data_IF_904920643354
#
_entry.id   IF_904920643354
#
_cell.length_a   1.000
_cell.length_b   1.000
_cell.length_c   1.000
_cell.angle_alpha   90.00
_cell.angle_beta   90.00
_cell.angle_gamma   90.00
#
_symmetry.space_group_name_H-M   'P 1'
#
loop_
_entity.id
_entity.type
_entity.pdbx_description
1 polymer ?
#
# COMPACT_ATOMS: atom_id res chain seq x y z
N UNK A 1 -71.45 34.76 52.05
CA UNK A 1 -72.38 33.32 52.71
C UNK A 1 -71.64 32.35 52.16
N UNK A 2 -71.01 31.49 53.39
CA UNK A 2 -71.09 29.93 52.85
C UNK A 2 -69.98 29.28 52.52
N UNK A 3 -69.05 28.93 52.73
CA UNK A 3 -68.35 27.80 53.39
C UNK A 3 -67.39 26.70 52.69
N UNK A 4 -66.40 26.53 52.56
CA UNK A 4 -65.29 25.49 52.68
C UNK A 4 -66.10 24.29 53.22
N UNK A 5 -65.48 23.11 51.94
CA UNK A 5 -64.75 22.29 52.86
C UNK A 5 -63.58 21.56 52.35
N UNK A 6 -62.26 21.87 52.84
CA UNK A 6 -61.13 21.00 52.60
C UNK A 6 -61.28 19.41 52.66
N UNK A 7 -60.93 18.82 51.47
CA UNK A 7 -60.15 17.04 51.91
C UNK A 7 -58.89 16.96 51.07
N UNK A 8 -58.10 16.30 52.01
CA UNK A 8 -57.01 16.32 51.62
C UNK A 8 -56.42 14.20 50.93
N UNK A 9 -55.74 14.33 50.49
CA UNK A 9 -54.87 12.91 50.45
C UNK A 9 -54.73 12.86 48.88
N UNK A 10 -53.85 12.66 48.09
CA UNK A 10 -52.18 11.83 48.79
C UNK A 10 -50.98 12.01 47.67
N UNK A 11 -50.43 12.45 48.72
CA UNK A 11 -48.98 12.14 48.35
C UNK A 11 -48.62 10.45 48.32
N UNK A 12 -48.33 10.11 47.22
CA UNK A 12 -47.72 8.53 47.34
C UNK A 12 -47.32 7.82 45.91
N UNK A 13 -47.42 8.98 44.74
CA UNK A 13 -46.75 8.51 43.54
C UNK A 13 -46.08 9.17 42.56
N UNK A 14 -45.19 9.64 43.09
CA UNK A 14 -44.10 10.74 42.71
C UNK A 14 -42.63 10.07 42.88
N UNK A 15 -42.29 8.78 44.04
CA UNK A 15 -40.96 8.18 43.66
C UNK A 15 -40.94 6.72 43.37
N UNK A 16 -41.75 6.48 42.29
CA UNK A 16 -41.55 5.58 41.49
C UNK A 16 -40.92 5.30 40.38
N UNK A 17 -40.84 6.72 39.93
CA UNK A 17 -39.93 6.92 38.69
C UNK A 17 -38.73 7.59 38.54
N UNK A 18 -38.14 8.11 39.33
CA UNK A 18 -36.58 8.25 39.07
C UNK A 18 -35.73 7.22 39.42
N UNK A 19 -35.78 6.05 39.86
CA UNK A 19 -35.16 4.96 39.57
C UNK A 19 -34.94 4.11 38.47
N UNK A 20 -35.12 4.61 37.22
CA UNK A 20 -35.34 3.25 36.08
C UNK A 20 -34.54 4.39 35.03
N UNK A 21 -33.45 5.34 34.96
CA UNK A 21 -32.97 6.30 33.84
C UNK A 21 -31.28 5.93 34.70
N UNK A 22 -30.70 5.90 35.16
CA UNK A 22 -29.85 5.36 35.24
C UNK A 22 -28.62 4.37 35.09
N UNK A 23 -29.04 3.58 34.03
CA UNK A 23 -28.36 2.36 33.32
C UNK A 23 -27.63 3.56 32.53
N UNK A 24 -26.78 4.02 32.77
CA UNK A 24 -25.68 4.53 32.67
C UNK A 24 -24.84 3.40 31.57
N UNK A 25 -25.00 3.30 29.93
CA UNK A 25 -24.29 2.59 29.25
C UNK A 25 -23.16 2.72 29.15
N UNK A 26 -22.12 2.26 30.29
CA UNK A 26 -21.16 2.28 30.32
C UNK A 26 -20.54 1.28 28.73
N UNK A 27 -19.98 1.96 27.89
CA UNK A 27 -19.07 1.59 26.89
C UNK A 27 -18.28 0.83 27.66
N UNK A 28 -18.71 -0.62 26.45
CA UNK A 28 -17.90 -2.25 27.31
C UNK A 28 -16.69 -1.73 26.31
N UNK A 29 -15.86 -1.24 27.00
CA UNK A 29 -14.45 -1.23 26.38
C UNK A 29 -14.20 -2.61 26.33
N UNK A 30 -13.88 -3.64 25.35
CA UNK A 30 -13.84 -4.91 24.91
C UNK A 30 -12.11 -5.13 25.37
N UNK A 31 -11.96 -5.61 26.47
CA UNK A 31 -10.92 -5.86 26.73
C UNK A 31 -9.99 -6.76 26.04
N UNK A 32 -8.49 -6.77 25.58
CA UNK A 32 -8.04 -7.63 24.88
C UNK A 32 -8.34 -8.98 25.20
N UNK A 33 -9.05 -9.73 24.27
CA UNK A 33 -9.12 -11.26 24.56
C UNK A 33 -7.61 -11.81 24.84
N UNK A 34 -7.06 -12.20 26.19
CA UNK A 34 -5.93 -12.94 26.49
C UNK A 34 -6.43 -14.50 26.68
N UNK A 35 -5.78 -15.30 25.97
CA UNK A 35 -6.11 -16.83 25.96
C UNK A 35 -5.91 -16.83 27.30
N UNK A 36 -6.65 -18.58 27.55
CA UNK A 36 -6.95 -18.75 28.90
C UNK A 36 -5.71 -20.23 28.83
N UNK A 37 -4.49 -20.55 27.96
CA UNK A 37 -3.69 -21.35 27.88
C UNK A 37 -3.31 -21.59 26.24
N UNK A 38 -2.13 -22.17 26.19
CA UNK A 38 -1.41 -22.18 24.90
C UNK A 38 -2.06 -22.60 23.55
N UNK A 39 -2.80 -24.12 23.82
CA UNK A 39 -3.80 -24.51 23.07
C UNK A 39 -5.23 -24.05 22.94
N UNK A 40 -5.63 -22.77 22.93
CA UNK A 40 -6.94 -22.31 22.38
C UNK A 40 -6.54 -20.86 21.55
N UNK A 41 -7.51 -22.36 20.48
CA UNK A 41 -8.10 -21.61 19.12
C UNK A 41 -8.45 -20.13 19.14
N UNK A 42 -7.90 -19.16 19.45
CA UNK A 42 -8.64 -17.59 19.38
C UNK A 42 -9.14 -16.71 18.44
N UNK A 43 -8.77 -17.32 17.06
CA UNK A 43 -9.12 -17.46 16.16
C UNK A 43 -8.72 -18.12 14.63
N UNK A 44 -9.59 -18.42 14.13
CA UNK A 44 -9.26 -19.08 13.03
C UNK A 44 -9.15 -18.48 11.76
N UNK A 45 -8.00 -18.59 11.04
CA UNK A 45 -7.83 -17.56 10.12
C UNK A 45 -8.27 -18.51 8.58
N UNK A 46 -8.59 -17.80 7.54
CA UNK A 46 -9.00 -18.30 6.07
C UNK A 46 -7.91 -19.05 5.29
N UNK A 47 -8.18 -20.27 4.82
CA UNK A 47 -7.40 -21.38 4.38
C UNK A 47 -7.38 -20.20 3.37
N UNK A 48 -5.72 -20.03 2.95
CA UNK A 48 -5.78 -19.56 1.72
C UNK A 48 -5.45 -20.89 0.32
N UNK A 49 -6.28 -21.39 -0.52
CA UNK A 49 -6.46 -22.54 -1.46
C UNK A 49 -4.93 -22.37 -1.83
N UNK A 50 -4.78 -23.95 -1.91
CA UNK A 50 -3.71 -24.20 -3.01
C UNK A 50 -2.06 -24.43 -2.29
N UNK A 51 -1.86 -23.45 -1.10
CA UNK A 51 -0.93 -22.92 -0.47
C UNK A 51 -0.87 -23.66 0.81
N UNK A 52 -1.89 -24.12 1.14
CA UNK A 52 -1.27 -24.81 2.79
C UNK A 52 -1.02 -25.97 2.74
N UNK A 53 -1.00 -27.13 1.86
CA UNK A 53 -0.18 -28.27 1.96
C UNK A 53 1.22 -28.34 1.22
N UNK A 54 1.64 -27.33 0.84
CA UNK A 54 2.86 -26.53 0.13
C UNK A 54 3.38 -25.74 1.29
N UNK A 55 2.42 -24.95 1.86
CA UNK A 55 3.36 -24.54 3.20
C UNK A 55 3.97 -25.61 4.74
N UNK A 56 3.16 -26.62 4.79
CA UNK A 56 3.27 -27.33 5.79
C UNK A 56 3.94 -28.22 5.32
N UNK A 57 4.59 -28.42 3.97
CA UNK A 57 5.53 -29.44 3.55
C UNK A 57 7.12 -28.49 4.12
N UNK A 58 6.88 -27.31 2.86
CA UNK A 58 8.46 -26.41 3.50
C UNK A 58 8.56 -26.28 4.80
N UNK A 59 7.40 -25.99 5.70
CA UNK A 59 8.07 -25.78 7.32
C UNK A 59 8.10 -26.88 8.08
N UNK A 60 7.88 -28.36 7.44
CA UNK A 60 8.32 -29.55 7.98
C UNK A 60 9.70 -29.74 7.62
N UNK A 61 10.24 -29.14 6.32
CA UNK A 61 11.61 -29.46 5.78
C UNK A 61 12.34 -28.37 5.98
N UNK A 62 12.16 -27.13 6.65
CA UNK A 62 12.76 -25.95 7.05
C UNK A 62 12.67 -26.98 8.89
N UNK A 63 12.25 -27.15 9.55
CA UNK A 63 12.52 -27.83 10.78
C UNK A 63 13.05 -28.61 11.17
N UNK A 64 13.53 -29.80 9.69
CA UNK A 64 14.65 -30.76 10.28
C UNK A 64 15.83 -29.96 9.07
N UNK A 65 15.85 -28.96 8.14
CA UNK A 65 17.12 -28.29 7.49
C UNK A 65 17.37 -26.93 7.56
N UNK A 66 17.04 -26.09 9.04
CA UNK A 66 16.63 -24.82 9.45
C UNK A 66 17.64 -24.04 8.06
N UNK A 67 18.93 -24.57 8.08
CA UNK A 67 19.74 -23.52 6.81
C UNK A 67 19.69 -24.44 5.48
N UNK A 68 18.14 -24.93 4.53
CA UNK A 68 18.28 -25.23 3.74
C UNK A 68 17.86 -24.33 2.46
N UNK A 69 18.87 -23.68 1.83
CA UNK A 69 18.74 -22.48 1.11
C UNK A 69 17.50 -22.36 0.08
N UNK A 70 17.38 -23.50 -0.55
CA UNK A 70 16.51 -23.84 -1.61
C UNK A 70 14.92 -24.18 -0.89
N UNK A 71 15.10 -24.57 0.01
CA UNK A 71 13.85 -24.79 0.95
C UNK A 71 12.87 -23.43 1.25
N UNK A 72 14.29 -22.88 1.89
CA UNK A 72 13.99 -20.96 2.49
C UNK A 72 13.58 -20.07 1.49
N UNK A 73 14.21 -20.13 -0.21
CA UNK A 73 13.73 -19.50 -0.56
C UNK A 73 12.26 -19.39 -1.52
N UNK A 74 12.14 -21.04 -1.63
CA UNK A 74 10.99 -21.37 -2.32
C UNK A 74 9.57 -20.76 -1.07
N UNK A 75 9.87 -21.24 0.44
CA UNK A 75 8.96 -20.75 1.48
C UNK A 75 8.61 -19.33 1.63
N UNK A 76 9.67 -18.39 1.35
CA UNK A 76 9.78 -17.02 1.57
C UNK A 76 9.53 -16.02 -0.06
N UNK A 77 9.48 -16.87 -0.70
CA UNK A 77 8.97 -16.31 -2.42
C UNK A 77 7.30 -16.43 -1.88
N UNK A 78 6.46 -17.64 -1.92
CA UNK A 78 5.57 -18.03 -1.51
C UNK A 78 4.69 -17.44 -0.40
N UNK A 79 5.50 -17.22 0.63
CA UNK A 79 4.70 -16.09 1.54
C UNK A 79 4.78 -14.77 0.93
N UNK A 80 5.47 -14.34 0.10
CA UNK A 80 5.41 -12.72 -0.45
C UNK A 80 4.72 -12.54 -1.70
N UNK A 81 4.38 -13.55 -2.33
CA UNK A 81 3.31 -13.66 -3.25
C UNK A 81 1.78 -14.24 -2.44
N UNK A 82 1.99 -14.58 -1.57
CA UNK A 82 0.49 -14.23 -0.73
C UNK A 82 0.59 -12.91 -0.35
N UNK A 83 1.58 -12.37 0.57
CA UNK A 83 1.67 -11.22 0.79
C UNK A 83 0.86 -9.60 -0.12
N UNK A 84 1.18 -10.24 -1.86
CA UNK A 84 1.37 -9.25 -3.11
C UNK A 84 -0.43 -9.60 -3.46
N UNK A 85 -0.48 -10.78 -3.28
CA UNK A 85 -1.63 -11.30 -3.80
C UNK A 85 -3.12 -11.15 -3.03
N UNK A 86 -2.91 -11.25 -1.66
CA UNK A 86 -4.21 -11.13 -0.62
C UNK A 86 -3.80 -9.71 0.11
N UNK A 87 -3.12 -8.81 -0.43
CA UNK A 87 -2.86 -7.36 0.33
C UNK A 87 -2.50 -7.62 1.74
N UNK A 88 -1.82 -8.39 2.00
CA UNK A 88 -1.61 -9.08 3.71
C UNK A 88 -0.38 -8.86 4.01
N UNK A 89 0.12 -8.04 5.02
CA UNK A 89 2.14 -8.04 4.99
C UNK A 89 1.90 -8.93 6.14
N UNK A 90 1.31 -9.52 6.78
CA UNK A 90 1.55 -10.73 7.87
C UNK A 90 2.52 -11.77 7.06
N UNK A 91 2.41 -12.17 5.67
CA UNK A 91 2.72 -12.79 5.18
C UNK A 91 4.22 -12.59 5.02
N UNK A 92 4.43 -11.13 4.81
CA UNK A 92 5.76 -11.05 4.57
C UNK A 92 6.71 -10.72 5.81
N UNK A 93 5.99 -10.96 6.90
CA UNK A 93 6.52 -11.06 8.18
C UNK A 93 6.78 -13.08 8.38
N UNK A 94 5.97 -13.56 8.12
CA UNK A 94 6.70 -14.91 7.96
C UNK A 94 7.30 -15.41 6.61
N UNK A 95 7.82 -14.62 5.81
CA UNK A 95 9.05 -14.69 4.83
C UNK A 95 10.31 -14.38 5.45
N UNK A 96 9.81 -13.17 6.46
CA UNK A 96 11.10 -12.63 7.09
C UNK A 96 11.09 -13.49 7.99
N UNK A 97 10.37 -14.51 8.86
CA UNK A 97 11.16 -15.71 9.83
C UNK A 97 11.54 -17.01 9.25
N UNK A 98 11.06 -17.00 8.13
CA UNK A 98 11.62 -18.58 7.25
C UNK A 98 13.28 -18.18 7.11
N UNK A 99 13.65 -16.46 6.70
CA UNK A 99 15.18 -16.35 6.71
C UNK A 99 16.03 -16.13 7.83
N UNK A 100 15.38 -16.22 9.32
CA UNK A 100 15.53 -15.94 11.10
C UNK A 100 16.94 -17.14 10.92
N UNK A 101 17.01 -18.13 10.09
CA UNK A 101 18.14 -18.82 10.67
C UNK A 101 19.75 -18.37 9.83
N UNK A 102 19.60 -17.01 9.39
CA UNK A 102 20.74 -16.71 8.92
C UNK A 102 20.93 -15.48 9.48
N UNK A 103 19.84 -15.01 10.73
CA UNK A 103 19.92 -13.71 10.85
C UNK A 103 21.29 -13.65 12.66
N UNK A 104 21.97 -12.41 12.45
CA UNK A 104 21.89 -11.26 11.32
C UNK A 104 22.49 -11.79 10.15
N UNK A 105 22.37 -11.10 9.29
CA UNK A 105 22.45 -11.37 8.06
C UNK A 105 24.41 -10.72 8.08
N UNK A 106 25.44 -12.05 7.53
CA UNK A 106 26.87 -11.16 7.08
C UNK A 106 27.29 -11.55 6.08
N UNK A 107 28.64 -11.31 5.50
CA UNK A 107 29.48 -11.48 4.60
C UNK A 107 29.46 -12.88 4.02
N UNK A 108 28.61 -13.72 5.06
CA UNK A 108 28.95 -15.49 4.92
C UNK A 108 27.57 -15.85 4.83
N UNK A 109 26.58 -14.96 4.49
CA UNK A 109 25.40 -15.25 4.20
C UNK A 109 25.61 -15.57 2.44
N UNK A 110 24.61 -16.77 2.89
CA UNK A 110 24.53 -16.99 0.68
C UNK A 110 23.95 -16.23 0.41
N UNK A 111 24.66 -15.58 -0.98
CA UNK A 111 24.17 -14.75 -1.81
C UNK A 111 22.60 -14.44 -2.36
N UNK A 112 21.78 -15.50 -2.60
CA UNK A 112 20.35 -15.45 -2.94
C UNK A 112 19.75 -14.95 -1.45
N UNK A 113 20.20 -15.48 -0.49
CA UNK A 113 19.54 -15.28 0.85
C UNK A 113 19.29 -13.74 1.35
N UNK A 114 20.60 -12.90 1.24
CA UNK A 114 20.88 -11.87 1.23
C UNK A 114 19.81 -10.75 0.57
N UNK A 115 19.99 -11.50 -1.05
CA UNK A 115 18.71 -10.64 -2.02
C UNK A 115 17.30 -10.54 -1.59
N UNK A 116 17.05 -12.11 -1.51
CA UNK A 116 15.56 -12.24 -0.66
C UNK A 116 15.37 -12.03 0.74
N UNK A 117 16.03 -11.93 1.91
CA UNK A 117 16.22 -10.81 3.07
C UNK A 117 15.86 -9.41 2.56
N UNK A 118 16.71 -8.45 1.60
CA UNK A 118 16.59 -6.99 1.02
C UNK A 118 15.27 -7.45 -0.09
N UNK A 119 14.52 -8.26 -0.14
CA UNK A 119 13.26 -7.98 -0.83
C UNK A 119 12.34 -7.94 0.24
N UNK A 120 12.61 -8.79 1.06
CA UNK A 120 11.45 -8.62 1.88
C UNK A 120 11.09 -7.80 3.16
N UNK A 121 12.71 -6.90 3.39
CA UNK A 121 12.68 -5.68 4.22
C UNK A 121 12.20 -4.95 3.39
N UNK A 122 12.54 -4.61 2.11
CA UNK A 122 11.85 -3.82 1.11
C UNK A 122 10.19 -3.49 1.37
N UNK A 123 9.56 -5.17 1.37
CA UNK A 123 8.30 -5.16 1.33
C UNK A 123 7.79 -4.48 2.99
N UNK A 124 8.38 -4.91 3.77
CA UNK A 124 8.26 -4.47 5.12
C UNK A 124 8.67 -2.87 5.44
N UNK A 125 8.83 -1.85 4.44
CA UNK A 125 9.82 -0.80 4.50
C UNK A 125 10.67 -0.72 5.27
N UNK A 126 11.44 -1.80 5.63
CA UNK A 126 13.06 -1.24 6.09
C UNK A 126 13.94 -1.08 4.96
N UNK A 127 14.05 0.07 4.24
CA UNK A 127 14.71 0.23 3.23
C UNK A 127 16.26 0.43 3.23
N UNK A 128 16.50 0.93 4.65
CA UNK A 128 18.26 1.36 5.06
C UNK A 128 18.39 -0.28 5.36
N UNK A 129 17.84 -1.08 6.13
CA UNK A 129 18.22 -2.38 6.13
C UNK A 129 18.69 -3.38 4.29
N UNK A 130 17.28 -3.15 4.22
CA UNK A 130 17.27 -3.56 2.50
C UNK A 130 18.79 -3.35 1.92
N UNK A 131 18.67 -1.75 1.62
CA UNK A 131 19.91 -1.71 0.96
C UNK A 131 21.40 -1.77 1.48
N UNK A 132 21.18 -1.80 2.50
CA UNK A 132 22.62 -2.35 3.38
C UNK A 132 22.81 -3.69 2.85
N UNK A 133 21.71 -4.28 2.94
CA UNK A 133 21.92 -6.34 2.67
C UNK A 133 22.15 -5.99 1.49
N UNK A 134 21.60 -5.29 0.62
CA UNK A 134 21.79 -5.51 -0.97
C UNK A 134 23.63 -5.00 -1.30
N UNK A 135 23.73 -3.99 -1.05
CA UNK A 135 25.29 -3.83 -0.75
C UNK A 135 25.52 -4.70 -1.14
N UNK A 136 25.42 -5.48 0.30
CA UNK A 136 26.74 -6.72 0.77
C UNK A 136 26.71 -7.77 -0.23
N UNK A 137 25.49 -8.18 -0.83
CA UNK A 137 25.20 -9.09 -1.95
C UNK A 137 25.49 -8.78 -3.13
N UNK A 138 25.68 -7.60 -3.47
CA UNK A 138 26.20 -7.23 -5.20
C UNK A 138 27.85 -6.83 -4.77
N UNK A 139 28.44 -6.84 -3.49
CA UNK A 139 29.68 -6.81 -3.84
C UNK A 139 30.53 -8.46 -3.88
N UNK A 140 29.67 -9.34 -2.86
CA UNK A 140 29.96 -11.09 -3.27
C UNK A 140 29.95 -11.13 -4.45
N UNK A 141 28.81 -10.89 -5.53
CA UNK A 141 28.59 -11.11 -6.54
C UNK A 141 27.70 -10.01 -7.71
N UNK A 142 29.00 -9.30 -8.17
CA UNK A 142 28.11 -8.06 -8.56
C UNK A 142 27.79 -8.56 -10.07
N UNK A 143 26.99 -9.91 -10.64
CA UNK A 143 26.51 -10.22 -11.44
C UNK A 143 25.13 -10.37 -11.14
N UNK A 144 24.59 -10.59 -10.10
CA UNK A 144 23.55 -10.44 -9.48
C UNK A 144 22.13 -9.37 -10.01
N UNK A 145 21.65 -9.66 -11.36
CA UNK A 145 20.53 -8.54 -11.78
C UNK A 145 19.55 -8.50 -10.97
N UNK A 146 19.18 -9.37 -9.75
CA UNK A 146 17.62 -9.03 -9.27
C UNK A 146 18.54 -7.99 -8.01
N UNK A 147 19.41 -8.09 -7.68
CA UNK A 147 19.94 -7.56 -6.42
C UNK A 147 20.44 -5.92 -6.67
N UNK A 148 20.31 -5.69 -8.12
CA UNK A 148 20.60 -4.79 -9.25
C UNK A 148 19.26 -4.15 -9.01
N UNK A 149 18.47 -4.60 -9.60
CA UNK A 149 16.94 -3.91 -9.99
C UNK A 149 16.45 -3.67 -8.46
N UNK A 150 16.27 -4.77 -7.15
CA UNK A 150 15.80 -3.96 -6.28
C UNK A 150 16.53 -2.84 -5.47
N UNK A 151 18.09 -2.70 -5.85
CA UNK A 151 18.21 -1.30 -4.78
C UNK A 151 17.78 -0.53 -6.05
N UNK A 152 17.86 -0.31 -7.35
CA UNK A 152 17.45 0.71 -7.71
C UNK A 152 15.83 0.77 -7.58
N UNK A 153 14.89 0.02 -6.92
CA UNK A 153 13.80 0.49 -6.81
C UNK A 153 13.53 1.29 -5.80
N UNK A 154 15.02 0.41 -4.68
CA UNK A 154 14.67 1.32 -3.24
C UNK A 154 15.16 3.03 -3.12
N UNK A 155 16.14 2.56 -4.26
CA UNK A 155 16.78 4.48 -4.36
C UNK A 155 15.57 5.28 -5.00
N UNK A 156 14.97 4.33 -5.63
CA UNK A 156 13.94 5.21 -6.66
C UNK A 156 12.95 5.96 -5.62
N UNK A 157 12.13 4.40 -5.21
CA UNK A 157 11.17 5.07 -4.12
C UNK A 157 12.03 5.92 -2.72
N UNK A 158 12.65 6.40 -2.45
CA UNK A 158 13.29 7.28 -1.38
C UNK A 158 13.95 8.36 -2.01
N UNK A 159 13.87 8.81 -3.35
CA UNK A 159 13.93 9.92 -4.34
C UNK A 159 15.03 10.37 -4.50
N UNK A 160 16.27 8.73 -4.40
CA UNK A 160 17.16 9.22 -5.04
C UNK A 160 17.66 8.03 -6.53
N UNK A 161 17.14 9.18 -7.48
CA UNK A 161 17.27 8.89 -8.50
C UNK A 161 18.49 8.46 -9.77
N UNK A 162 19.45 9.73 -9.50
CA UNK A 162 20.58 9.18 -9.86
C UNK A 162 21.39 8.33 -8.96
N UNK A 163 20.91 8.06 -7.83
CA UNK A 163 21.78 6.49 -7.60
C UNK A 163 20.62 5.54 -7.87
N UNK A 164 19.86 5.70 -8.37
CA UNK A 164 18.85 4.96 -9.13
C UNK A 164 19.16 4.21 -10.49
N UNK A 165 19.99 5.42 -11.31
CA UNK A 165 20.19 5.06 -12.50
C UNK A 165 21.78 4.80 -12.22
N UNK A 166 22.30 4.45 -11.75
CA UNK A 166 23.72 4.10 -11.10
C UNK A 166 23.42 2.54 -11.50
N UNK A 167 22.31 1.68 -10.39
CA UNK A 167 21.85 0.67 -10.24
C UNK A 167 21.66 0.00 -11.95
N UNK A 168 20.63 0.83 -12.13
CA UNK A 168 20.01 0.54 -13.43
C UNK A 168 21.13 0.26 -14.56
N UNK A 169 21.90 1.34 -14.83
CA UNK A 169 23.29 1.18 -15.86
C UNK A 169 24.01 0.19 -15.50
N UNK A 170 24.06 -0.61 -14.33
CA UNK A 170 24.75 -1.46 -13.65
C UNK A 170 24.12 -3.08 -14.45
N UNK A 171 22.67 -2.99 -14.26
CA UNK A 171 22.10 -4.25 -15.18
C UNK A 171 22.62 -3.91 -16.60
N UNK A 172 22.34 -2.66 -17.40
CA UNK A 172 23.30 -2.80 -18.66
C UNK A 172 24.58 -3.91 -18.98
N UNK A 173 25.49 -3.03 -18.00
CA UNK A 173 27.04 -3.76 -18.08
C UNK A 173 26.96 -5.35 -17.73
N UNK A 174 25.95 -5.98 -16.86
CA UNK A 174 25.81 -7.34 -16.75
C UNK A 174 24.67 -7.80 -18.02
N UNK A 175 24.57 -7.38 -19.20
CA UNK A 175 23.66 -7.51 -20.39
C UNK A 175 21.95 -7.63 -20.24
N UNK A 176 21.36 -7.21 -19.09
CA UNK A 176 20.13 -7.17 -18.96
C UNK A 176 19.11 -5.66 -19.11
N UNK A 177 19.26 -5.49 -20.32
CA UNK A 177 19.22 -4.59 -21.13
C UNK A 177 17.63 -4.07 -21.19
N UNK A 178 17.22 -5.01 -21.27
CA UNK A 178 15.26 -4.54 -20.96
C UNK A 178 14.87 -4.34 -19.88
N UNK A 179 15.70 -4.67 -18.25
CA UNK A 179 15.66 -4.12 -17.07
C UNK A 179 16.22 -2.68 -17.31
N UNK A 180 17.37 -2.65 -17.83
CA UNK A 180 18.11 -1.44 -17.56
C UNK A 180 17.82 -0.24 -18.25
N UNK A 181 17.04 -0.69 -19.64
CA UNK A 181 16.23 0.61 -20.38
C UNK A 181 14.89 1.08 -19.57
N UNK A 182 13.86 -0.24 -19.12
CA UNK A 182 12.49 0.34 -18.53
C UNK A 182 13.04 1.05 -16.96
N UNK A 183 14.20 0.38 -16.39
CA UNK A 183 14.65 1.52 -15.11
C UNK A 183 15.06 2.70 -15.30
N UNK A 184 15.90 2.93 -16.44
CA UNK A 184 16.61 4.53 -16.82
C UNK A 184 15.14 5.25 -17.35
N UNK A 185 14.11 4.38 -18.24
CA UNK A 185 13.05 5.16 -18.63
C UNK A 185 11.99 5.55 -17.53
N UNK A 186 11.82 4.66 -16.30
CA UNK A 186 10.98 5.28 -15.50
C UNK A 186 11.45 6.19 -14.52
N UNK A 187 12.88 6.21 -14.08
CA UNK A 187 13.68 7.61 -13.45
C UNK A 187 13.72 8.65 -14.69
N UNK A 188 13.64 8.76 -15.87
CA UNK A 188 13.57 9.44 -16.44
C UNK A 188 12.16 10.48 -16.65
N UNK A 189 11.59 9.41 -16.69
CA UNK A 189 10.17 9.69 -16.59
C UNK A 189 9.56 10.70 -15.11
N UNK A 190 10.08 10.40 -14.19
CA UNK A 190 10.00 11.05 -12.72
C UNK A 190 10.71 12.25 -12.89
N UNK A 191 11.84 12.32 -13.38
CA UNK A 191 12.39 13.70 -13.46
C UNK A 191 11.73 14.73 -14.57
N UNK A 192 10.78 14.34 -15.50
CA UNK A 192 10.23 14.88 -16.76
C UNK A 192 10.62 14.95 -18.06
N UNK A 193 11.39 14.22 -17.96
CA UNK A 193 11.80 13.29 -19.75
C UNK A 193 11.03 12.92 -20.28
N UNK A 194 9.66 13.04 -19.87
CA UNK A 194 8.30 12.02 -19.98
C UNK A 194 8.41 11.82 -21.83
N UNK A 195 8.96 12.29 -22.68
CA UNK A 195 9.09 11.83 -24.26
C UNK A 195 10.02 10.78 -24.24
N UNK A 196 11.10 10.87 -23.80
CA UNK A 196 12.33 10.22 -23.78
C UNK A 196 12.29 8.53 -23.25
N UNK A 197 11.41 8.48 -21.80
CA UNK A 197 10.98 7.75 -21.49
C UNK A 197 9.97 6.83 -21.70
N UNK A 198 8.56 7.46 -22.78
CA UNK A 198 7.72 6.60 -23.04
C UNK A 198 8.46 6.60 -24.05
N UNK A 199 9.50 6.39 -25.46
CA UNK A 199 9.87 6.38 -26.53
C UNK A 199 10.95 4.94 -25.98
N UNK A 200 11.48 5.25 -25.21
CA UNK A 200 12.09 4.07 -24.49
C UNK A 200 11.30 2.75 -24.26
N UNK A 201 10.10 2.63 -23.65
CA UNK A 201 9.42 2.09 -23.36
C UNK A 201 8.24 1.22 -24.27
N UNK A 202 8.17 2.02 -25.39
CA UNK A 202 7.42 1.38 -26.52
C UNK A 202 8.17 0.99 -27.44
N UNK A 203 9.73 1.39 -27.70
CA UNK A 203 10.63 0.62 -28.13
C UNK A 203 10.68 -0.56 -27.46
N UNK A 204 11.02 -0.75 -26.23
CA UNK A 204 10.70 -2.57 -25.58
C UNK A 204 9.51 -3.25 -25.52
N UNK A 205 8.20 -2.47 -26.16
CA UNK A 205 7.21 -3.29 -26.13
C UNK A 205 6.94 -3.93 -27.56
N UNK A 206 7.87 -3.01 -28.38
CA UNK A 206 7.87 -3.62 -30.09
C UNK A 206 8.87 -4.93 -30.22
N UNK A 207 9.39 -5.01 -28.82
CA UNK A 207 10.29 -6.54 -29.01
C UNK A 207 9.53 -7.81 -29.34
N UNK A 208 9.66 -8.62 -30.31
CA UNK A 208 8.94 -9.53 -30.65
C UNK A 208 9.05 -10.43 -29.43
N UNK A 209 9.82 -10.54 -28.40
CA UNK A 209 9.89 -11.82 -27.44
C UNK A 209 8.57 -11.36 -26.32
N UNK A 210 8.31 -10.41 -26.51
CA UNK A 210 7.35 -9.58 -24.99
C UNK A 210 5.86 -10.12 -26.12
N UNK A 211 6.14 -10.25 -27.22
CA UNK A 211 4.77 -10.85 -27.82
C UNK A 211 3.83 -12.44 -27.69
N UNK A 212 4.88 -13.07 -26.69
CA UNK A 212 4.36 -14.28 -26.42
C UNK A 212 3.65 -14.22 -25.19
N UNK A 213 2.59 -14.66 -25.03
CA UNK A 213 1.97 -15.02 -23.82
C UNK A 213 2.68 -15.25 -22.58
N UNK A 214 3.55 -15.76 -22.83
CA UNK A 214 4.22 -16.00 -21.23
C UNK A 214 5.11 -15.00 -20.62
N UNK A 215 4.75 -13.87 -21.73
CA UNK A 215 5.56 -12.90 -21.37
C UNK A 215 4.16 -11.23 -20.58
N UNK A 216 3.21 -12.12 -20.29
CA UNK A 216 1.93 -11.05 -20.10
C UNK A 216 2.41 -10.00 -18.76
N UNK A 217 3.28 -11.00 -17.67
CA UNK A 217 3.70 -10.41 -16.79
C UNK A 217 4.55 -9.21 -16.85
N UNK A 218 5.45 -9.24 -17.95
CA UNK A 218 6.72 -8.53 -18.07
C UNK A 218 6.38 -6.96 -18.63
N UNK A 219 4.87 -7.63 -19.86
CA UNK A 219 4.62 -6.21 -20.92
C UNK A 219 3.64 -5.91 -20.16
N UNK A 220 2.67 -6.24 -19.02
CA UNK A 220 1.87 -5.74 -17.89
C UNK A 220 2.79 -4.56 -17.46
N UNK A 221 3.70 -4.79 -16.80
CA UNK A 221 4.85 -3.98 -15.86
C UNK A 221 5.18 -2.71 -16.95
N UNK A 222 5.91 -2.92 -18.04
CA UNK A 222 6.22 -1.96 -18.77
C UNK A 222 5.01 -1.40 -19.27
N UNK A 223 3.67 -1.83 -19.77
CA UNK A 223 2.85 -0.49 -19.78
C UNK A 223 1.94 0.02 -18.74
N UNK A 224 1.81 -0.78 -17.32
CA UNK A 224 1.70 0.35 -15.83
C UNK A 224 2.83 1.21 -16.08
N UNK A 225 4.12 1.31 -15.99
CA UNK A 225 5.15 2.05 -16.32
C UNK A 225 5.11 3.14 -17.42
N UNK A 226 4.46 3.18 -18.50
CA UNK A 226 4.10 4.14 -19.68
C UNK A 226 2.86 4.50 -18.80
N UNK A 227 1.89 4.22 -18.53
CA UNK A 227 0.87 4.91 -17.46
C UNK A 227 1.06 5.73 -16.94
N UNK A 228 2.11 5.43 -15.51
CA UNK A 228 2.67 6.02 -14.50
C UNK A 228 3.33 7.48 -15.20
N UNK A 229 4.22 7.12 -15.98
CA UNK A 229 5.20 7.92 -17.10
C UNK A 229 3.79 9.52 -17.90
N UNK A 230 2.63 8.85 -18.04
CA UNK A 230 1.81 9.43 -18.99
C UNK A 230 1.12 10.51 -18.02
N UNK A 231 1.05 9.79 -16.54
CA UNK A 231 0.01 10.75 -15.36
C UNK A 231 0.96 11.49 -15.46
N UNK A 232 2.03 11.81 -14.80
CA UNK A 232 3.24 12.79 -14.46
C UNK A 232 3.71 13.75 -15.56
N UNK A 233 3.07 13.47 -16.63
CA UNK A 233 3.17 14.36 -18.14
C UNK A 233 1.38 15.05 -17.89
N UNK A 234 0.96 15.02 -16.95
CA UNK A 234 -1.00 15.03 -17.45
C UNK A 234 -1.50 14.58 -18.81
N UNK A 235 -0.61 13.43 -19.75
CA UNK A 235 -1.64 12.99 -20.35
C UNK A 235 -2.78 11.98 -19.96
N UNK A 236 -3.08 12.34 -20.03
CA UNK A 236 -4.81 11.24 -19.03
C UNK A 236 -5.28 10.34 -19.94
N UNK A 237 -5.57 10.77 -21.57
CA UNK A 237 -6.11 9.62 -22.21
C UNK A 237 -5.27 8.91 -22.29
N UNK A 238 -3.67 9.09 -22.54
CA UNK A 238 -2.67 8.03 -22.82
C UNK A 238 -2.77 7.36 -21.45
N UNK A 239 -2.69 8.06 -20.70
CA UNK A 239 -2.50 6.90 -19.42
C UNK A 239 -3.72 6.00 -19.16
N UNK A 240 -4.95 6.36 -19.59
CA UNK A 240 -6.09 5.23 -19.16
C UNK A 240 -6.01 4.42 -20.28
N UNK A 241 -5.35 4.76 -22.07
CA UNK A 241 -5.22 3.60 -22.75
C UNK A 241 -4.19 2.59 -21.95
N UNK A 242 -2.81 3.01 -21.75
CA UNK A 242 -1.94 1.97 -21.13
C UNK A 242 -2.35 1.64 -20.00
N UNK A 243 -2.98 1.68 -18.88
CA UNK A 243 -3.90 1.15 -17.99
C UNK A 243 -4.76 -0.05 -18.52
N UNK A 244 -5.64 0.50 -19.47
CA UNK A 244 -6.41 -0.51 -19.70
C UNK A 244 -5.45 -1.50 -20.66
N UNK A 245 -4.55 -1.34 -21.47
CA UNK A 245 -3.79 -2.73 -21.87
C UNK A 245 -2.85 -3.34 -21.09
N UNK A 246 -2.54 -2.90 -19.69
CA UNK A 246 -2.08 -3.52 -18.98
C UNK A 246 -3.03 -4.45 -18.39
N UNK A 247 -4.14 -4.33 -18.22
CA UNK A 247 -5.08 -5.28 -17.64
C UNK A 247 -5.04 -6.19 -18.41
N UNK A 248 -5.52 -5.68 -19.54
CA UNK A 248 -5.31 -6.92 -20.77
C UNK A 248 -4.20 -8.21 -20.66
N UNK A 249 -3.50 -7.46 -20.98
CA UNK A 249 -1.80 -8.08 -20.84
C UNK A 249 -1.49 -8.96 -19.84
N UNK A 250 -1.70 -8.54 -18.86
CA UNK A 250 -2.37 -9.78 -17.00
C UNK A 250 -2.62 -9.08 -16.20
N UNK A 251 -2.78 -9.40 -14.81
CA UNK A 251 -4.13 -8.68 -13.70
C UNK A 251 -2.80 -8.64 -12.53
N UNK A 252 -2.36 -7.74 -11.77
CA UNK A 252 -1.81 -7.48 -10.56
C UNK A 252 -2.64 -6.84 -9.69
N UNK A 253 -2.52 -6.62 -8.38
CA UNK A 253 -2.93 -6.43 -7.32
C UNK A 253 -2.98 -4.99 -7.50
N UNK A 254 -1.62 -4.26 -7.91
CA UNK A 254 -0.65 -2.99 -8.01
C UNK A 254 -1.47 -2.63 -8.90
N UNK A 255 -1.70 -3.04 -10.28
CA UNK A 255 -2.32 -2.38 -11.09
C UNK A 255 -3.55 -1.75 -11.26
N UNK A 256 -4.32 -2.51 -10.33
CA UNK A 256 -5.78 -2.67 -10.45
C UNK A 256 -5.90 -1.22 -8.87
N UNK A 257 -4.58 -1.15 -8.24
CA UNK A 257 -5.00 -0.34 -7.46
C UNK A 257 -4.01 1.13 -8.15
N UNK A 258 -3.23 1.29 -8.66
CA UNK A 258 -2.84 1.86 -9.86
C UNK A 258 -4.11 2.52 -10.70
N UNK A 259 -4.47 1.94 -11.33
CA UNK A 259 -5.94 2.17 -12.04
C UNK A 259 -7.13 2.77 -11.65
N UNK A 260 -7.46 2.07 -10.56
CA UNK A 260 -8.30 2.84 -9.00
C UNK A 260 -7.94 4.19 -8.80
N UNK A 261 -6.71 4.69 -8.52
CA UNK A 261 -6.31 5.86 -8.05
C UNK A 261 -6.55 6.72 -9.29
N UNK A 262 -5.78 6.18 -10.68
CA UNK A 262 -6.37 7.54 -11.41
C UNK A 262 -7.94 7.40 -11.53
N UNK A 263 -8.54 6.48 -11.88
CA UNK A 263 -10.07 6.88 -12.07
C UNK A 263 -10.49 7.66 -10.91
N UNK A 264 -10.26 7.57 -10.06
CA UNK A 264 -10.75 8.91 -8.53
C UNK A 264 -9.73 10.03 -9.11
N UNK A 265 -8.85 10.25 -9.64
CA UNK A 265 -8.24 11.41 -9.78
C UNK A 265 -9.31 11.99 -10.93
N UNK A 266 -9.52 11.42 -12.26
CA UNK A 266 -10.07 11.96 -12.69
C UNK A 266 -11.27 11.85 -13.07
N UNK A 267 -12.31 11.99 -11.94
CA UNK A 267 -13.74 11.43 -11.06
C UNK A 267 -14.87 10.92 -12.26
N UNK A 268 -13.98 9.72 -12.08
CA UNK A 268 -14.29 8.17 -12.49
C UNK A 268 -14.84 7.57 -11.50
N UNK A 269 -15.18 7.68 -10.71
CA UNK A 269 -15.12 6.82 -8.92
C UNK A 269 -16.27 5.96 -9.35
N UNK A 270 -17.40 6.31 -10.10
CA UNK A 270 -18.54 5.21 -10.73
C UNK A 270 -17.98 3.34 -11.27
N UNK A 271 -16.71 3.60 -11.89
CA UNK A 271 -16.21 2.31 -12.15
C UNK A 271 -15.17 1.83 -11.04
N UNK A 272 -14.69 2.25 -10.49
CA UNK A 272 -13.79 1.61 -9.32
C UNK A 272 -14.75 0.56 -8.60
N UNK A 273 -15.40 0.38 -8.25
CA UNK A 273 -16.28 -0.41 -7.80
C UNK A 273 -16.35 -2.23 -8.66
N UNK A 274 -16.55 -1.78 -9.69
CA UNK A 274 -16.38 -2.92 -11.17
C UNK A 274 -14.83 -3.34 -11.27
N UNK A 275 -14.02 -2.74 -11.15
CA UNK A 275 -13.07 -2.92 -11.38
C UNK A 275 -12.14 -3.89 -10.41
N UNK A 276 -12.19 -3.48 -8.90
CA UNK A 276 -11.78 -4.26 -8.18
C UNK A 276 -13.05 -5.15 -7.21
N UNK A 277 -14.26 -5.79 -8.46
CA UNK A 277 -15.14 -6.59 -7.68
C UNK A 277 -14.32 -7.86 -7.18
N UNK A 278 -13.68 -8.19 -7.96
CA UNK A 278 -12.52 -9.79 -7.88
C UNK A 278 -11.61 -9.69 -6.76
N UNK A 279 -11.32 -8.56 -6.39
CA UNK A 279 -9.94 -8.25 -5.76
C UNK A 279 -10.46 -9.02 -4.50
N UNK A 280 -9.33 -9.43 -3.40
CA UNK A 280 -9.64 -9.33 -1.98
C UNK A 280 -9.59 -8.05 -1.23
N UNK A 281 -10.51 -8.30 0.04
CA UNK A 281 -10.79 -7.24 0.69
C UNK A 281 -9.95 -6.57 1.41
N UNK A 282 -8.39 -6.00 0.62
CA UNK A 282 -7.07 -5.82 1.54
C UNK A 282 -7.62 -4.27 1.59
N UNK A 283 -6.61 -3.65 2.87
CA UNK A 283 -6.64 -2.08 3.28
C UNK A 283 -6.48 -0.85 2.08
N UNK A 284 -5.59 -1.02 1.00
CA UNK A 284 -5.77 -1.00 -0.17
C UNK A 284 -7.10 -0.85 -0.99
N UNK A 285 -7.85 -2.13 -1.24
CA UNK A 285 -8.94 -2.27 -1.82
C UNK A 285 -10.19 -1.63 -1.19
N UNK A 286 -10.44 -1.67 0.14
CA UNK A 286 -11.49 -0.78 1.20
C UNK A 286 -11.27 0.31 1.15
N UNK A 287 -10.42 1.16 0.67
CA UNK A 287 -10.11 2.41 0.93
C UNK A 287 -10.31 3.10 -0.14
N UNK A 288 -10.30 2.17 -1.66
CA UNK A 288 -10.64 3.06 -2.83
C UNK A 288 -11.81 3.09 -3.02
N UNK A 289 -12.69 1.44 -2.47
CA UNK A 289 -14.00 1.32 -2.24
C UNK A 289 -14.60 2.68 -1.78
N UNK A 290 -14.03 3.02 -0.41
CA UNK A 290 -14.62 3.65 0.48
C UNK A 290 -14.39 5.20 -0.26
N UNK A 291 -13.68 5.46 -0.69
CA UNK A 291 -13.29 7.09 -1.22
C UNK A 291 -14.06 7.39 -2.95
N UNK A 292 -14.45 6.18 -3.25
CA UNK A 292 -15.26 6.16 -4.53
C UNK A 292 -17.02 5.77 -3.95
N UNK A 293 -17.37 5.57 -3.33
CA UNK A 293 -18.55 6.11 -2.67
C UNK A 293 -19.06 7.04 -2.05
N UNK A 294 -18.09 7.81 -1.10
CA UNK A 294 -17.96 9.27 -0.72
C UNK A 294 -18.13 10.39 -2.22
N UNK A 295 -17.40 9.81 -3.03
CA UNK A 295 -17.34 10.76 -3.93
C UNK A 295 -18.36 10.91 -4.97
N UNK A 296 -19.02 9.51 -5.04
CA UNK A 296 -20.48 9.30 -5.59
C UNK A 296 -21.60 9.78 -4.74
N UNK A 297 -21.30 9.49 -3.30
CA UNK A 297 -22.75 10.04 -2.50
C UNK A 297 -22.53 11.54 -2.57
N UNK A 298 -21.60 12.49 -2.59
CA UNK A 298 -21.29 14.02 -2.58
C UNK A 298 -22.09 14.48 -3.90
N UNK A 299 -21.96 13.31 -5.01
CA UNK A 299 -22.76 13.77 -6.17
C UNK A 299 -24.32 13.51 -6.29
N UNK A 300 -24.61 12.32 -5.54
CA UNK A 300 -26.11 12.01 -5.80
C UNK A 300 -26.22 10.95 -4.38
N UNK A 301 -26.70 11.80 -3.61
CA UNK A 301 -27.04 11.05 -2.25
C UNK A 301 -27.44 9.85 -2.47
N UNK A 302 -27.74 9.12 -1.27
CA UNK A 302 -28.18 7.43 -1.64
C UNK A 302 -29.09 7.68 -1.29
N UNK A 303 -30.63 7.13 -1.19
CA UNK A 303 -32.06 6.96 -0.69
C UNK A 303 -31.51 6.42 1.11
N UNK A 304 -32.26 7.18 1.91
CA UNK A 304 -32.21 7.17 3.22
C UNK A 304 -32.52 5.67 3.96
N UNK A 305 -32.86 4.62 3.05
CA UNK A 305 -33.64 3.15 3.31
C UNK A 305 -32.23 2.49 3.09
N UNK A 306 -30.84 2.67 2.30
CA UNK A 306 -30.07 2.30 1.89
C UNK A 306 -28.86 2.32 2.61
N UNK A 307 -28.56 1.13 3.67
CA UNK A 307 -27.18 1.07 4.33
C UNK A 307 -26.40 0.89 3.79
N UNK A 308 -25.62 2.10 3.57
CA UNK A 308 -24.58 1.59 2.56
C UNK A 308 -23.52 0.73 3.03
N UNK A 309 -23.34 -0.05 1.85
CA UNK A 309 -22.22 -1.30 1.99
C UNK A 309 -21.01 -0.05 2.19
N UNK A 310 -20.45 1.21 1.87
CA UNK A 310 -19.76 1.89 1.98
C UNK A 310 -19.79 2.14 3.15
N UNK A 311 -20.51 2.20 4.49
CA UNK A 311 -19.92 2.36 5.64
C UNK A 311 -19.37 1.34 6.41
N UNK A 312 -20.08 -0.34 5.72
CA UNK A 312 -19.20 -1.48 6.42
C UNK A 312 -17.54 -1.40 6.12
N UNK A 313 -17.28 -1.07 4.66
CA UNK A 313 -16.37 -0.62 4.57
C UNK A 313 -15.33 0.30 5.17
N UNK A 314 -15.89 1.41 5.49
CA UNK A 314 -15.21 2.62 6.33
C UNK A 314 -14.88 2.02 8.02
N UNK A 315 -15.78 1.26 8.19
CA UNK A 315 -16.21 0.68 9.73
C UNK A 315 -15.00 -0.07 9.78
N UNK A 316 -14.89 -1.41 9.05
CA UNK A 316 -14.12 -2.18 8.68
C UNK A 316 -12.66 -1.67 8.70
N UNK A 317 -12.36 -0.77 7.97
CA UNK A 317 -10.95 -0.11 7.54
C UNK A 317 -10.55 0.51 9.17
N UNK A 318 -11.32 1.47 9.50
CA UNK A 318 -11.01 2.05 10.64
C UNK A 318 -10.61 0.78 11.80
N UNK A 319 -10.99 -0.11 12.20
CA UNK A 319 -11.02 -0.95 12.76
C UNK A 319 -9.60 -1.56 12.47
N UNK A 320 -9.31 -1.85 11.37
CA UNK A 320 -7.27 -2.18 11.28
C UNK A 320 -7.16 -1.25 11.63
N UNK A 321 -6.96 -0.18 11.16
CA UNK A 321 -6.40 1.15 11.17
C UNK A 321 -5.54 1.47 12.65
N UNK A 322 -6.92 1.24 13.54
CA UNK A 322 -7.03 1.15 15.34
C UNK A 322 -6.19 0.21 15.97
N UNK A 323 -6.40 -0.83 15.17
CA UNK A 323 -5.46 -2.21 15.46
C UNK A 323 -4.42 -1.93 15.03
N UNK A 324 -4.08 -1.70 14.33
CA UNK A 324 -2.45 -1.53 13.51
C UNK A 324 -1.71 -0.25 14.48
N UNK A 325 -2.35 0.82 14.79
CA UNK A 325 -1.91 1.83 15.82
C UNK A 325 -1.67 1.36 16.85
N UNK A 326 -1.95 0.08 17.72
CA UNK A 326 -1.81 -0.36 18.65
C UNK A 326 -0.27 -1.29 19.01
N UNK A 327 0.10 -1.05 17.53
CA UNK A 327 1.75 -1.69 17.38
C UNK A 327 2.74 -0.99 17.58
N UNK A 328 3.58 -0.72 18.51
CA UNK A 328 5.28 0.22 18.20
C UNK A 328 5.38 0.37 16.65
N UNK A 329 6.04 1.57 16.14
CA UNK A 329 6.36 1.68 15.05
C UNK A 329 5.73 1.75 13.65
N UNK A 330 4.15 1.24 13.53
CA UNK A 330 3.59 0.50 12.41
C UNK A 330 2.89 1.84 12.28
N UNK A 331 2.40 2.97 12.34
CA UNK A 331 2.02 4.24 12.41
C UNK A 331 2.49 4.81 10.57
N UNK A 332 4.15 4.72 11.27
CA UNK A 332 4.61 5.10 9.63
C UNK A 332 4.81 4.48 8.32
N UNK A 333 4.52 3.08 8.74
CA UNK A 333 4.23 2.39 7.83
C UNK A 333 3.11 2.37 6.73
N UNK A 334 1.87 2.36 7.66
CA UNK A 334 0.51 2.92 6.82
C UNK A 334 0.16 4.33 6.74
N UNK A 335 1.49 5.43 6.82
CA UNK A 335 0.69 6.63 7.09
C UNK A 335 0.61 6.86 5.63
N UNK A 336 0.54 6.56 4.69
CA UNK A 336 0.05 6.82 3.00
C UNK A 336 -1.58 6.68 2.82
N UNK A 337 -1.79 5.09 3.37
CA UNK A 337 -2.87 4.92 3.22
C UNK A 337 -4.15 5.29 4.48
N UNK A 338 -3.61 5.70 5.82
CA UNK A 338 -4.57 6.48 6.56
C UNK A 338 -4.23 7.99 6.34
N UNK A 339 -3.25 8.74 5.51
CA UNK A 339 -3.47 10.34 5.02
C UNK A 339 -4.76 9.71 3.69
N UNK A 340 -4.57 9.14 3.06
CA UNK A 340 -5.61 9.18 2.40
C UNK A 340 -6.99 8.88 2.55
N UNK A 341 -7.05 8.02 4.05
CA UNK A 341 -8.44 7.35 4.74
C UNK A 341 -8.92 8.80 5.58
N UNK A 342 -7.90 9.85 6.04
CA UNK A 342 -8.04 10.93 6.36
C UNK A 342 -8.97 12.05 5.95
N UNK A 343 -8.11 11.93 5.04
CA UNK A 343 -8.51 13.02 3.41
C UNK A 343 -9.53 12.89 2.80
N UNK A 344 -9.55 11.82 2.10
CA UNK A 344 -10.50 11.68 1.48
C UNK A 344 -11.88 11.12 1.77
N UNK A 345 -11.65 10.05 2.75
CA UNK A 345 -12.88 9.83 3.57
C UNK A 345 -13.38 10.50 4.68
N UNK A 346 -12.93 11.11 6.06
CA UNK A 346 -12.85 11.74 7.07
C UNK A 346 -13.39 13.08 6.95
N UNK A 347 -12.44 13.82 5.51
CA UNK A 347 -12.54 15.23 5.64
C UNK A 347 -11.03 15.89 6.66
N UNK A 348 -10.36 15.13 7.06
CA UNK A 348 -9.37 15.35 8.50
C UNK A 348 -8.36 15.95 8.12
N UNK A 349 -8.34 17.40 7.20
CA UNK A 349 -7.19 17.55 6.51
C UNK A 349 -5.89 17.82 7.91
N UNK A 350 -6.30 18.06 8.66
CA UNK A 350 -4.89 18.16 9.49
C UNK A 350 -4.36 17.04 9.61
N UNK A 351 -5.34 15.82 10.12
CA UNK A 351 -4.55 14.52 10.44
C UNK A 351 -4.08 13.96 9.26
N UNK A 352 -4.50 14.43 8.11
CA UNK A 352 -4.41 14.06 6.69
C UNK A 352 -3.15 14.45 6.65
N UNK A 353 -2.32 15.78 6.66
CA UNK A 353 -1.18 16.62 6.86
C UNK A 353 -0.23 16.02 7.75
N UNK A 354 -0.77 15.95 8.97
CA UNK A 354 0.54 15.25 9.73
C UNK A 354 1.04 13.60 9.16
N UNK A 355 0.22 12.79 8.60
CA UNK A 355 0.19 11.77 8.58
C UNK A 355 1.23 11.56 7.16
N UNK A 356 0.82 12.32 6.03
CA UNK A 356 1.67 12.41 5.05
C UNK A 356 3.03 13.02 5.33
N UNK A 357 3.34 14.15 6.19
CA UNK A 357 4.68 14.44 6.61
C UNK A 357 5.29 13.44 7.24
N UNK A 358 5.12 12.15 7.75
CA UNK A 358 5.15 11.31 8.14
C UNK A 358 5.62 10.42 7.07
N UNK A 359 4.73 10.28 6.28
CA UNK A 359 4.80 9.20 5.19
C UNK A 359 6.26 9.50 4.50
N UNK A 360 7.07 10.56 3.70
CA UNK A 360 7.67 11.29 3.26
C UNK A 360 8.97 11.25 4.13
N UNK A 361 8.98 10.96 4.84
CA UNK A 361 10.24 10.57 6.11
C UNK A 361 10.88 9.33 5.69
N UNK A 362 9.85 8.65 5.31
CA UNK A 362 10.07 6.85 4.65
C UNK A 362 9.99 6.76 3.44
N UNK A 363 9.03 7.22 2.54
CA UNK A 363 8.91 7.09 0.80
C UNK A 363 8.37 8.34 0.28
N UNK A 364 9.32 8.38 -0.96
CA UNK A 364 9.12 9.89 -1.74
C UNK A 364 8.63 9.37 -3.26
N UNK A 365 7.70 8.30 -3.46
CA UNK A 365 6.99 8.15 -4.49
C UNK A 365 6.05 9.17 -5.33
N UNK A 366 5.74 9.54 -6.28
CA UNK A 366 5.01 10.41 -6.75
C UNK A 366 3.67 10.74 -5.61
N UNK A 367 2.96 9.55 -5.76
CA UNK A 367 1.67 9.70 -5.01
C UNK A 367 2.00 9.71 -3.44
N UNK A 368 2.91 9.92 -2.81
CA UNK A 368 3.34 10.31 -1.63
C UNK A 368 3.48 12.02 -1.41
N UNK A 369 3.99 12.27 -2.44
CA UNK A 369 4.36 13.86 -2.82
C UNK A 369 2.58 14.46 -3.04
N UNK A 370 2.36 13.73 -3.75
CA UNK A 370 0.42 13.96 -4.51
C UNK A 370 0.03 14.11 -3.40
N UNK A 371 -0.29 12.97 -1.99
CA UNK A 371 -1.21 13.47 -0.83
C UNK A 371 -0.64 14.26 -0.43
N UNK A 372 0.73 14.49 0.22
CA UNK A 372 0.84 15.61 0.99
C UNK A 372 0.61 17.14 0.36
N UNK A 373 0.71 16.89 -0.91
CA UNK A 373 0.42 18.26 -1.35
C UNK A 373 -1.35 18.45 -1.74
N UNK A 374 -2.10 17.83 -1.87
CA UNK A 374 -3.47 17.78 -1.79
C UNK A 374 -3.91 17.67 0.28
N UNK A 375 -2.66 17.08 0.97
CA UNK A 375 -3.45 17.72 2.51
C UNK A 375 -2.77 18.56 2.79
N UNK A 376 -2.09 19.50 2.43
CA UNK A 376 -1.60 21.02 2.43
C UNK A 376 -2.87 21.64 1.76
N UNK A 377 -2.88 22.11 0.79
CA UNK A 377 -4.36 22.35 0.01
C UNK A 377 -5.42 22.36 1.07
N UNK A 378 -5.89 21.22 1.56
CA UNK A 378 -7.36 21.09 2.08
C UNK A 378 -6.83 21.56 3.54
N UNK A 379 -5.91 21.47 3.91
CA UNK A 379 -5.62 22.23 5.32
C UNK A 379 -5.81 23.74 5.29
N UNK A 380 -5.08 24.64 3.99
CA UNK A 380 -4.77 25.79 4.00
C UNK A 380 -3.29 26.16 4.63
N UNK A 381 -2.66 25.30 4.41
CA UNK A 381 -1.44 24.90 5.03
C UNK A 381 -0.16 25.77 3.93
N UNK A 382 -0.08 27.34 3.72
CA UNK A 382 1.25 27.81 2.71
C UNK A 382 2.90 27.03 3.14
N UNK A 383 2.82 26.53 4.52
CA UNK A 383 3.85 26.29 4.44
C UNK A 383 4.31 24.96 4.20
N UNK A 384 3.17 23.93 3.97
CA UNK A 384 3.41 22.67 3.96
C UNK A 384 3.43 22.30 2.28
N UNK A 385 2.40 23.49 1.52
CA UNK A 385 2.88 23.87 0.25
C UNK A 385 4.12 24.20 -0.31
N UNK A 386 4.94 25.12 -0.04
CA UNK A 386 6.38 25.27 0.08
C UNK A 386 6.99 23.94 0.51
N UNK A 387 7.16 23.22 1.30
CA UNK A 387 7.85 21.87 1.74
C UNK A 387 7.23 21.00 0.55
N UNK A 388 6.30 20.92 0.39
CA UNK A 388 6.31 19.95 -1.20
C UNK A 388 7.08 20.30 -2.02
N UNK A 389 7.00 21.43 -2.59
CA UNK A 389 8.25 22.58 -3.45
C UNK A 389 9.18 22.56 -3.76
N UNK A 390 9.79 22.30 -2.39
CA UNK A 390 10.98 21.90 -2.02
C UNK A 390 11.82 20.73 -1.73
N UNK A 391 10.94 19.65 -1.26
CA UNK A 391 11.24 18.16 -1.41
C UNK A 391 11.36 17.90 -3.28
N UNK A 392 10.09 18.44 -3.99
CA UNK A 392 10.22 17.91 -5.08
C UNK A 392 11.20 18.27 -5.98
N UNK A 393 12.26 19.83 -5.53
CA UNK A 393 13.08 20.39 -6.44
C UNK A 393 13.88 19.53 -6.03
N UNK A 394 14.07 19.40 -4.33
CA UNK A 394 15.39 18.50 -3.90
C UNK A 394 15.79 16.78 -4.54
N UNK A 395 14.59 15.59 -5.02
CA UNK A 395 14.80 14.95 -5.69
C UNK A 395 14.59 15.28 -6.92
N UNK A 396 14.30 16.18 -7.36
CA UNK A 396 14.24 16.44 -8.97
C UNK A 396 12.98 15.92 -9.31
N UNK A 397 12.00 15.62 -8.91
CA UNK A 397 10.16 14.89 -9.00
C UNK A 397 10.21 16.07 -10.15
N UNK A 398 9.24 15.78 -11.55
CA UNK A 398 8.28 16.36 -12.04
C UNK A 398 7.17 15.73 -12.09
N UNK A 399 6.03 16.39 -11.75
CA UNK A 399 4.56 15.87 -11.45
C UNK A 399 3.13 16.76 -11.41
N UNK A 400 2.77 16.66 -13.02
CA UNK A 400 1.71 17.88 -13.17
C UNK A 400 0.62 17.48 -12.42
N UNK A 401 0.36 16.67 -11.42
CA UNK A 401 -0.32 16.39 -10.71
C UNK A 401 -0.14 16.73 -9.62
N UNK A 402 0.89 16.81 -9.16
CA UNK A 402 1.27 17.64 -7.89
C UNK A 402 1.45 18.91 -7.72
N UNK A 403 1.72 19.88 -9.03
CA UNK A 403 1.93 21.12 -9.85
C UNK A 403 0.22 21.21 -9.85
N UNK A 404 -0.57 20.94 -9.96
CA UNK A 404 -1.95 21.01 -9.96
C UNK A 404 -2.67 21.40 -8.80
N UNK A 405 -2.01 20.72 -7.87
CA UNK A 405 -2.78 20.27 -6.17
C UNK A 405 -1.92 21.41 -5.33
N UNK A 406 -0.75 21.81 -5.89
CA UNK A 406 -0.37 23.34 -5.00
C UNK A 406 -0.59 24.47 -5.57
#
# INVERSE_FOLDING_TARGET
MLRIPCRRNSASAAAAWVAAVLLVSVPALAAPRVPSNDSEIVETLPAVAGWSREERRLRRELVQRPRDTAVALQAARGYLDLARTQGDARYAGYAMGVLQAWAPVSVDTPNEILVMHATVAQFLHDFDGAEATLKMALAQQPGNAQGWLTLATILRVRGRYTDSDAACNALARIRQNLYAVACLAENAGLRGEHQTARDALQGLLQNPVLQDPRQGATRQWLLTTVAEVEELAGRHEAADTAYRQALAADRSGYDMIAYSDFLLAQNRAGEVPALLKAEPRSDAVLLRLAIAAQRQAARRPPPATAVPTAQRDIDELTARFEAAAQRPGTTALHAREQALFALDVQGDAARALALARLNVQLQREPVDLLVLARAAAAANDDTARREVKALMQQIGLRDARVDAAL
#
